data_IF_732196387833
#
_entry.id   IF_732196387833
#
_cell.length_a   1.000
_cell.length_b   1.000
_cell.length_c   1.000
_cell.angle_alpha   90.00
_cell.angle_beta   90.00
_cell.angle_gamma   90.00
#
_symmetry.space_group_name_H-M   'P 1'
#
loop_
_entity.id
_entity.type
_entity.pdbx_description
1 polymer ?
#
# COMPACT_ATOMS: atom_id res chain seq x y z
N UNK A 1 -29.74 -4.86 -19.82
CA UNK A 1 -28.72 -4.10 -19.59
C UNK A 1 -28.13 -4.21 -18.25
N UNK A 2 -26.59 -4.80 -17.57
CA UNK A 2 -26.76 -4.60 -15.96
C UNK A 2 -26.92 -3.51 -15.70
N UNK A 3 -27.61 -2.90 -14.00
CA UNK A 3 -28.00 -1.76 -14.30
C UNK A 3 -26.81 -1.24 -13.21
N UNK A 4 -25.61 -0.33 -14.03
CA UNK A 4 -24.82 0.57 -13.46
C UNK A 4 -25.14 1.31 -12.28
N UNK A 5 -24.78 0.62 -11.18
CA UNK A 5 -25.05 1.38 -9.62
C UNK A 5 -23.53 1.16 -8.85
N UNK A 6 -23.68 2.20 -7.64
CA UNK A 6 -22.60 2.08 -7.23
C UNK A 6 -22.24 1.09 -6.07
N UNK A 7 -22.76 0.20 -6.54
CA UNK A 7 -21.78 -1.23 -5.58
C UNK A 7 -21.43 -2.07 -6.82
N UNK A 8 -21.67 -1.78 -8.01
CA UNK A 8 -21.00 -2.71 -9.27
C UNK A 8 -19.92 -2.03 -9.87
N UNK A 9 -19.60 -0.34 -9.62
CA UNK A 9 -18.66 0.09 -9.91
C UNK A 9 -17.60 -0.13 -8.92
N UNK A 10 -18.26 -0.20 -7.61
CA UNK A 10 -17.20 -0.56 -6.16
C UNK A 10 -16.43 -1.81 -6.22
N UNK A 11 -17.14 -3.10 -6.99
CA UNK A 11 -16.93 -4.29 -7.54
C UNK A 11 -16.06 -4.50 -8.11
N UNK A 12 -16.16 -3.18 -9.39
CA UNK A 12 -15.02 -3.72 -10.46
C UNK A 12 -13.87 -2.57 -10.27
N UNK A 13 -13.48 -2.10 -9.16
CA UNK A 13 -12.79 -1.03 -8.58
C UNK A 13 -11.65 -1.92 -7.81
N UNK A 14 -12.15 -2.69 -6.80
CA UNK A 14 -12.07 -3.65 -6.30
C UNK A 14 -11.31 -4.34 -7.04
N UNK A 15 -11.90 -5.75 -8.20
CA UNK A 15 -11.24 -6.28 -9.16
C UNK A 15 -10.12 -6.16 -9.46
N UNK A 16 -10.11 -4.66 -9.83
CA UNK A 16 -8.75 -4.11 -10.70
C UNK A 16 -7.44 -3.94 -8.83
N UNK A 17 -8.08 -3.32 -8.34
CA UNK A 17 -7.19 -3.09 -6.44
C UNK A 17 -6.49 -4.31 -6.71
N UNK A 18 -7.39 -5.74 -6.92
CA UNK A 18 -7.06 -6.87 -6.15
C UNK A 18 -5.78 -7.39 -7.18
N UNK A 19 -5.72 -6.34 -8.45
CA UNK A 19 -4.52 -7.79 -9.04
C UNK A 19 -3.61 -6.31 -8.77
N UNK A 20 -3.71 -5.11 -8.88
CA UNK A 20 -2.70 -4.22 -8.81
C UNK A 20 -1.94 -3.70 -7.58
N UNK A 21 -2.48 -4.66 -6.29
CA UNK A 21 -1.73 -4.41 -5.25
C UNK A 21 -0.83 -5.54 -5.20
N UNK A 22 -0.62 -6.69 -5.63
CA UNK A 22 0.36 -7.70 -5.91
C UNK A 22 1.55 -7.48 -6.98
N UNK A 23 1.26 -6.38 -8.27
CA UNK A 23 2.12 -5.77 -8.68
C UNK A 23 2.90 -4.86 -8.01
N UNK A 24 2.10 -3.93 -7.48
CA UNK A 24 2.67 -2.54 -6.56
C UNK A 24 4.09 -3.71 -5.32
N UNK A 25 3.23 -4.24 -4.83
CA UNK A 25 4.45 -5.17 -4.21
C UNK A 25 5.48 -5.75 -5.05
N UNK A 26 5.31 -6.18 -5.96
CA UNK A 26 6.75 -7.10 -6.68
C UNK A 26 7.51 -5.80 -6.70
N UNK A 27 6.98 -5.11 -7.68
CA UNK A 27 7.55 -3.77 -7.72
C UNK A 27 8.54 -3.14 -6.86
N UNK A 28 7.95 -3.04 -5.86
CA UNK A 28 8.36 -2.34 -4.38
C UNK A 28 9.51 -3.53 -4.15
N UNK A 29 9.82 -4.58 -4.04
CA UNK A 29 10.55 -5.34 -4.00
C UNK A 29 11.83 -5.51 -4.71
N UNK A 30 11.19 -5.63 -6.14
CA UNK A 30 12.50 -4.87 -7.21
C UNK A 30 13.12 -3.73 -7.54
N UNK A 31 12.77 -2.67 -7.18
CA UNK A 31 13.15 -1.08 -6.44
C UNK A 31 13.58 -1.42 -5.28
N UNK A 32 13.90 -2.02 -4.55
CA UNK A 32 14.50 -2.00 -3.24
C UNK A 32 15.45 -3.05 -3.87
N UNK A 33 15.50 -4.06 -4.90
CA UNK A 33 17.07 -4.76 -5.20
C UNK A 33 17.47 -4.33 -6.47
N UNK A 34 17.12 -3.95 -7.26
CA UNK A 34 17.50 -2.94 -8.23
C UNK A 34 17.77 -1.32 -8.40
N UNK A 35 17.38 -1.10 -7.26
CA UNK A 35 17.31 0.48 -7.06
C UNK A 35 16.60 1.63 -7.57
N UNK A 36 16.41 2.97 -7.56
CA UNK A 36 15.59 3.78 -7.88
C UNK A 36 15.84 4.05 -9.33
N UNK A 37 17.01 3.78 -9.93
CA UNK A 37 17.45 3.88 -11.46
C UNK A 37 16.66 3.01 -12.20
N UNK A 38 16.17 2.28 -12.03
CA UNK A 38 15.69 0.70 -12.61
C UNK A 38 13.84 1.33 -13.21
N UNK A 39 13.98 1.21 -14.68
CA UNK A 39 12.18 1.91 -15.26
C UNK A 39 11.26 1.25 -14.86
N UNK A 40 11.00 1.90 -14.55
CA UNK A 40 9.08 1.61 -14.06
C UNK A 40 9.02 0.97 -12.62
N UNK A 41 9.69 0.00 -12.04
CA UNK A 41 10.12 -0.33 -10.85
C UNK A 41 10.41 0.95 -9.61
N UNK A 42 11.66 1.57 -9.70
CA UNK A 42 12.49 2.29 -9.13
C UNK A 42 11.53 3.43 -8.94
N UNK A 43 10.67 4.07 -9.97
CA UNK A 43 9.51 4.90 -10.07
C UNK A 43 8.62 4.64 -8.60
N UNK A 44 7.85 3.82 -9.04
CA UNK A 44 7.36 3.36 -7.18
C UNK A 44 7.98 2.98 -6.32
N UNK A 45 8.77 2.45 -6.25
CA UNK A 45 9.91 2.97 -5.58
C UNK A 45 9.76 4.24 -4.72
N UNK A 46 10.34 4.74 -5.17
CA UNK A 46 10.76 6.68 -4.83
C UNK A 46 9.20 7.20 -4.35
N UNK A 47 7.85 6.66 -5.21
CA UNK A 47 6.73 7.32 -5.17
C UNK A 47 6.17 6.68 -3.31
N UNK A 48 6.65 5.59 -3.45
CA UNK A 48 6.08 5.34 -2.07
C UNK A 48 6.76 5.48 -0.75
N UNK A 49 8.34 5.84 -1.72
CA UNK A 49 9.26 6.20 -0.05
C UNK A 49 9.19 8.08 0.08
N UNK A 50 8.33 8.65 -1.04
CA UNK A 50 7.99 10.14 -0.61
C UNK A 50 6.89 10.46 -0.09
N UNK A 51 5.68 9.07 -0.09
CA UNK A 51 4.53 9.03 1.23
C UNK A 51 4.87 8.82 2.48
N UNK A 52 5.69 7.76 2.41
CA UNK A 52 6.53 7.40 3.78
C UNK A 52 7.15 8.71 4.38
N UNK A 53 8.20 9.22 3.72
CA UNK A 53 8.57 10.30 4.20
C UNK A 53 7.87 11.87 4.77
N UNK A 54 6.68 12.05 3.91
CA UNK A 54 5.25 13.02 4.29
C UNK A 54 4.84 12.70 6.00
N UNK A 55 5.00 10.86 6.09
CA UNK A 55 4.71 10.74 7.48
C UNK A 55 5.85 10.92 8.56
N UNK A 56 7.15 11.26 7.81
CA UNK A 56 7.78 11.80 9.03
C UNK A 56 8.83 10.66 9.97
N UNK A 57 9.89 10.37 9.88
CA UNK A 57 10.54 9.44 11.41
C UNK A 57 9.59 9.04 12.62
N UNK A 58 8.79 10.25 12.79
CA UNK A 58 7.88 10.31 14.16
C UNK A 58 6.72 9.31 13.71
N UNK A 59 6.18 9.45 12.27
CA UNK A 59 4.89 8.99 11.92
C UNK A 59 5.18 7.60 11.83
N UNK A 60 6.23 7.23 11.36
CA UNK A 60 6.53 5.72 11.23
C UNK A 60 6.22 5.16 12.90
N UNK A 61 7.25 5.90 13.63
CA UNK A 61 7.02 5.54 15.08
C UNK A 61 5.50 5.14 16.00
N UNK A 62 4.82 6.83 15.22
CA UNK A 62 3.46 6.61 15.59
C UNK A 62 2.23 5.68 15.28
N UNK A 63 2.41 5.20 13.58
CA UNK A 63 1.76 4.16 12.88
C UNK A 63 2.26 2.53 13.83
N UNK A 64 3.42 2.44 14.34
CA UNK A 64 4.33 1.20 15.23
C UNK A 64 3.82 0.81 16.25
N UNK A 65 3.72 2.16 17.05
CA UNK A 65 2.53 2.04 18.12
C UNK A 65 0.95 1.97 18.16
N UNK A 66 0.73 2.22 17.57
CA UNK A 66 -0.76 1.68 17.09
C UNK A 66 -1.42 0.65 17.09
N UNK A 67 -0.04 -0.63 15.87
CA UNK A 67 -0.22 -1.49 15.79
C UNK A 67 -0.12 -2.02 17.08
N UNK A 68 0.89 -2.09 17.71
CA UNK A 68 1.09 -2.21 18.85
C UNK A 68 -0.02 -2.37 20.17
N UNK A 69 -0.63 -1.46 20.34
CA UNK A 69 -1.87 -1.16 20.92
C UNK A 69 -3.10 -1.60 20.30
N UNK A 70 -3.63 -2.03 18.88
CA UNK A 70 -4.36 -2.74 18.79
C UNK A 70 -4.37 -4.12 18.39
N UNK A 71 -2.20 -4.62 18.40
CA UNK A 71 -2.65 -6.10 18.59
C UNK A 71 -2.83 -6.93 20.50
N UNK A 72 -2.70 -5.43 21.33
CA UNK A 72 -2.89 -5.79 22.80
C UNK A 72 -4.15 -5.86 22.91
N UNK A 73 -4.81 -4.74 22.41
CA UNK A 73 -6.26 -4.35 22.48
C UNK A 73 -7.18 -6.13 22.15
N UNK A 74 -6.69 -6.73 21.04
CA UNK A 74 -7.14 -7.86 19.85
C UNK A 74 -6.54 -8.90 21.16
N UNK A 75 -5.62 -9.34 21.37
CA UNK A 75 -5.17 -10.34 22.15
C UNK A 75 -5.91 -10.69 24.07
N UNK A 76 -6.25 -9.71 24.30
CA UNK A 76 -7.13 -9.79 25.65
C UNK A 76 -8.63 -9.96 25.35
N UNK A 77 -9.21 -9.94 23.92
CA UNK A 77 -10.34 -10.45 23.56
C UNK A 77 -10.44 -11.87 23.40
#
# INVERSE_FOLDING_TARGET
>A
MPKLNLKSIIKFLNSIIDILIPIIAVSLLLGIVFGPDAPFVGSIYLNINQVISMIGQDGLLGLIAIIIILFYIRKNQ
#
